data_IF_564666464154
#
_entry.id   IF_564666464154
#
_cell.length_a   1.000
_cell.length_b   1.000
_cell.length_c   1.000
_cell.angle_alpha   90.00
_cell.angle_beta   90.00
_cell.angle_gamma   90.00
#
_symmetry.space_group_name_H-M   'P 1'
#
loop_
_entity.id
_entity.type
_entity.pdbx_description
1 polymer ?
#
# COMPACT_ATOMS: atom_id res chain seq x y z
N UNK A 1 -15.96 -27.88 1.56
CA UNK A 1 -14.61 -28.10 2.13
C UNK A 1 -14.64 -27.21 3.08
N UNK A 2 -13.85 -27.82 4.49
CA UNK A 2 -13.53 -26.38 5.68
C UNK A 2 -12.28 -27.95 6.05
N UNK A 3 -11.43 -26.57 7.06
CA UNK A 3 -10.31 -26.91 8.07
C UNK A 3 -9.61 -26.38 9.05
N UNK A 4 -9.58 -26.27 9.97
CA UNK A 4 -9.00 -25.52 10.68
C UNK A 4 -7.33 -25.27 10.49
N UNK A 5 -6.74 -24.17 10.19
CA UNK A 5 -5.58 -24.13 9.54
C UNK A 5 -4.51 -24.19 11.04
N UNK A 6 -4.84 -24.54 12.06
CA UNK A 6 -4.17 -24.39 13.50
C UNK A 6 -3.91 -26.07 13.70
N UNK A 7 -4.78 -26.86 13.09
CA UNK A 7 -4.79 -28.15 13.52
C UNK A 7 -5.12 -28.90 12.37
N UNK A 8 -5.18 -28.96 11.14
CA UNK A 8 -5.56 -29.90 9.80
C UNK A 8 -4.54 -29.66 9.11
N UNK A 9 -4.05 -30.27 8.03
CA UNK A 9 -3.67 -29.78 7.09
C UNK A 9 -4.27 -29.36 5.62
N UNK A 10 -4.15 -28.15 5.33
CA UNK A 10 -4.70 -28.12 4.14
C UNK A 10 -5.38 -29.16 3.28
N UNK A 11 -6.62 -29.04 3.09
CA UNK A 11 -7.49 -29.87 1.78
C UNK A 11 -7.05 -29.94 0.34
N UNK A 12 -6.41 -29.02 -0.16
CA UNK A 12 -5.83 -28.29 -1.06
C UNK A 12 -4.46 -28.53 -1.07
N UNK A 13 -3.59 -29.18 -2.65
CA UNK A 13 -2.34 -28.87 -2.59
C UNK A 13 -1.69 -27.47 -2.03
N UNK A 14 -2.15 -26.20 -2.06
CA UNK A 14 -1.85 -24.90 -2.17
C UNK A 14 -2.81 -24.15 -0.94
N UNK A 15 -2.48 -23.95 0.52
CA UNK A 15 -3.07 -23.20 0.86
C UNK A 15 -3.79 -22.09 0.40
N UNK A 16 -5.16 -22.19 0.72
CA UNK A 16 -5.91 -20.72 0.22
C UNK A 16 -6.39 -19.72 0.64
N UNK A 17 -5.65 -19.85 2.04
CA UNK A 17 -5.40 -18.62 2.70
C UNK A 17 -5.35 -17.14 2.21
N UNK A 18 -4.59 -16.77 1.74
CA UNK A 18 -4.18 -15.81 0.63
C UNK A 18 -4.83 -15.29 -0.64
N UNK A 19 -5.34 -16.64 -1.09
CA UNK A 19 -6.20 -16.51 -2.56
C UNK A 19 -7.76 -16.20 -1.92
N UNK A 20 -8.03 -16.32 -0.69
CA UNK A 20 -9.60 -16.15 -0.19
C UNK A 20 -9.92 -14.34 0.09
N UNK A 21 -8.70 -13.55 -0.03
CA UNK A 21 -8.86 -12.11 0.49
C UNK A 21 -8.04 -11.72 -0.97
N UNK A 22 -8.87 -11.29 -1.66
CA UNK A 22 -8.38 -11.03 -3.31
C UNK A 22 -9.64 -9.61 -3.77
N UNK A 23 -8.96 -8.86 -4.48
CA UNK A 23 -7.83 -8.71 -4.82
C UNK A 23 -7.13 -7.75 -3.61
N UNK A 24 -5.40 -7.72 -3.04
CA UNK A 24 -5.57 -6.57 -2.52
C UNK A 24 -4.59 -5.67 -2.63
N UNK A 25 -5.07 -4.41 -2.72
CA UNK A 25 -3.98 -3.01 -3.01
C UNK A 25 -2.45 -3.47 -2.71
N UNK A 26 -1.50 -2.89 -3.77
CA UNK A 26 -0.35 -3.17 -3.21
C UNK A 26 0.08 -1.82 -2.74
N UNK A 27 0.88 -1.38 -1.28
CA UNK A 27 1.71 -0.62 -0.69
C UNK A 27 2.68 -0.74 -1.47
N UNK A 28 3.26 0.17 -2.53
CA UNK A 28 4.31 0.02 -3.29
C UNK A 28 5.68 1.29 -2.16
N UNK A 29 5.64 1.30 -1.69
CA UNK A 29 6.55 2.13 -0.47
C UNK A 29 8.12 2.31 -0.23
N UNK A 30 8.25 3.51 -0.36
CA UNK A 30 9.39 4.18 -0.80
C UNK A 30 9.65 4.77 0.99
N UNK A 31 11.35 4.22 1.44
CA UNK A 31 11.36 5.08 3.00
C UNK A 31 12.63 5.29 2.73
N UNK A 32 13.35 6.14 3.77
CA UNK A 32 14.82 6.78 3.75
C UNK A 32 15.14 6.11 5.01
N UNK A 33 15.99 5.57 5.23
CA UNK A 33 17.02 4.81 6.51
C UNK A 33 17.56 6.56 7.38
N UNK A 34 17.89 6.48 8.85
CA UNK A 34 18.73 7.65 9.51
C UNK A 34 19.78 7.52 8.43
N UNK A 35 20.70 7.01 8.18
CA UNK A 35 21.89 7.54 7.48
C UNK A 35 21.73 7.69 5.82
N UNK A 36 20.16 7.98 5.36
CA UNK A 36 20.26 8.47 4.01
C UNK A 36 20.22 7.57 2.96
N UNK A 37 20.15 6.20 3.30
CA UNK A 37 19.75 5.15 2.62
C UNK A 37 18.40 5.04 2.13
N UNK A 38 17.73 5.29 0.51
CA UNK A 38 16.45 4.81 0.23
C UNK A 38 16.32 3.51 -0.30
N UNK A 39 14.92 3.22 0.21
CA UNK A 39 14.56 1.73 0.16
C UNK A 39 13.38 2.13 -1.15
N UNK A 40 12.92 0.94 -1.31
CA UNK A 40 11.33 1.27 -2.46
C UNK A 40 11.04 -0.82 -2.51
N UNK A 41 9.92 -0.85 -1.14
CA UNK A 41 9.40 -2.31 -1.54
C UNK A 41 7.84 -2.31 -1.74
N UNK A 42 7.79 -3.10 -2.29
CA UNK A 42 6.07 -3.62 -2.56
C UNK A 42 5.19 -4.44 -1.50
N UNK A 43 4.28 -4.36 -0.56
CA UNK A 43 3.83 -5.11 0.66
C UNK A 43 2.15 -5.01 -0.16
N UNK A 44 2.01 -6.18 -0.02
CA UNK A 44 0.17 -6.78 -0.41
C UNK A 44 -0.93 -6.48 0.88
N UNK A 45 0.07 -6.21 1.88
CA UNK A 45 -1.03 -5.86 3.36
C UNK A 45 -1.17 -4.62 3.26
N UNK A 46 -1.82 -4.31 2.51
CA UNK A 46 -1.86 -2.40 2.49
C UNK A 46 -3.71 -1.94 2.51
N UNK A 47 -4.37 -1.17 3.57
CA UNK A 47 -5.05 -0.64 3.74
C UNK A 47 -5.12 1.29 3.65
N UNK A 48 -6.40 1.85 3.12
CA UNK A 48 -6.70 2.94 4.03
C UNK A 48 -7.63 2.44 4.88
N UNK A 49 -7.56 3.18 5.89
CA UNK A 49 -8.25 3.19 7.70
C UNK A 49 -9.40 4.28 7.49
N UNK A 50 -9.37 5.06 7.92
CA UNK A 50 -10.52 6.42 7.68
C UNK A 50 -10.18 7.69 6.86
N UNK A 51 -10.90 8.53 6.59
CA UNK A 51 -11.08 9.57 5.71
C UNK A 51 -10.80 10.81 6.51
N UNK A 52 -11.20 11.15 7.70
CA UNK A 52 -11.03 12.04 8.32
C UNK A 52 -10.25 11.49 9.96
N UNK A 53 -9.00 12.15 10.39
CA UNK A 53 -8.26 12.58 9.38
C UNK A 53 -7.96 11.72 8.23
N UNK A 54 -7.36 11.42 7.52
CA UNK A 54 -6.77 10.02 6.28
C UNK A 54 -5.78 9.63 7.05
N UNK A 55 -6.28 8.23 6.83
CA UNK A 55 -4.81 7.30 7.63
C UNK A 55 -4.84 6.15 6.89
N UNK A 56 -3.54 5.56 6.92
CA UNK A 56 -3.36 4.28 6.50
C UNK A 56 -2.67 2.74 6.85
N UNK A 57 -2.85 1.94 6.87
CA UNK A 57 -1.68 0.81 7.35
C UNK A 57 -1.04 0.41 6.46
N UNK A 58 0.08 -0.46 7.05
CA UNK A 58 0.64 -1.28 6.08
C UNK A 58 1.28 -2.52 7.00
N UNK A 59 1.44 -4.11 6.95
CA UNK A 59 1.94 -5.33 7.40
C UNK A 59 3.31 -5.93 6.91
N UNK A 60 3.87 -5.46 7.52
CA UNK A 60 5.46 -6.81 6.88
C UNK A 60 5.71 -7.50 7.75
N UNK A 61 5.58 -8.83 7.62
CA UNK A 61 6.28 -10.13 7.96
C UNK A 61 8.14 -9.82 7.91
N UNK A 62 8.40 -10.47 9.35
CA UNK A 62 9.85 -10.40 9.54
C UNK A 62 10.63 -11.73 7.96
N UNK A 63 11.34 -11.37 8.18
CA UNK A 63 13.07 -12.17 7.36
C UNK A 63 13.04 -13.50 8.16
N UNK A 64 13.29 -14.46 7.30
CA UNK A 64 13.41 -15.85 7.76
C UNK A 64 14.68 -16.02 9.19
N UNK A 65 15.64 -14.62 9.25
CA UNK A 65 16.33 -15.17 10.26
C UNK A 65 15.54 -14.10 11.53
N UNK A 66 14.46 -13.39 11.34
CA UNK A 66 13.81 -12.15 12.50
C UNK A 66 14.15 -11.63 12.19
N UNK A 67 14.70 -10.84 11.15
CA UNK A 67 15.04 -9.40 11.20
C UNK A 67 13.52 -8.45 10.48
N UNK A 68 13.49 -7.53 10.94
CA UNK A 68 12.28 -6.75 10.48
C UNK A 68 12.64 -6.05 9.05
N UNK A 69 11.66 -5.51 8.16
CA UNK A 69 11.95 -5.21 7.24
C UNK A 69 11.96 -3.37 7.12
N UNK A 70 13.27 -3.20 6.28
CA UNK A 70 13.46 -1.94 6.46
C UNK A 70 12.58 -0.72 6.27
N UNK A 71 11.57 -0.57 5.87
CA UNK A 71 10.71 0.43 5.31
C UNK A 71 10.06 0.66 6.83
N UNK A 72 9.54 -1.09 7.60
CA UNK A 72 9.19 -0.42 9.04
C UNK A 72 10.29 0.26 9.76
N UNK A 73 11.80 -0.30 9.75
CA UNK A 73 12.55 0.59 10.59
C UNK A 73 12.53 1.94 9.98
N UNK A 74 12.77 2.56 9.25
CA UNK A 74 12.79 3.56 8.47
C UNK A 74 11.60 4.58 8.51
N UNK A 75 10.44 3.92 8.95
CA UNK A 75 9.36 4.38 9.45
C UNK A 75 8.99 4.96 11.01
N UNK A 76 9.57 4.24 11.74
CA UNK A 76 9.73 4.57 13.30
C UNK A 76 10.97 5.07 13.03
N UNK A 77 12.12 5.22 12.90
CA UNK A 77 13.04 6.45 13.11
C UNK A 77 13.08 7.34 12.18
N UNK A 78 12.90 7.67 11.22
CA UNK A 78 12.42 8.75 10.53
C UNK A 78 11.30 9.83 10.28
N UNK A 79 10.09 8.76 11.36
CA UNK A 79 8.92 9.37 11.17
C UNK A 79 7.98 9.03 9.96
N UNK A 80 8.97 8.78 8.89
CA UNK A 80 7.80 9.21 7.36
C UNK A 80 7.92 7.58 6.17
N UNK A 81 7.45 7.81 5.66
CA UNK A 81 7.40 6.74 4.54
C UNK A 81 6.00 7.31 3.12
N UNK A 82 6.55 6.84 2.18
CA UNK A 82 5.31 7.42 0.91
C UNK A 82 5.18 5.85 0.02
N UNK A 83 3.37 6.36 0.05
CA UNK A 83 2.65 5.08 -0.92
C UNK A 83 3.07 5.79 -2.10
N UNK A 84 3.02 4.70 -3.00
CA UNK A 84 3.31 5.25 -4.60
C UNK A 84 2.18 4.46 -4.94
N UNK A 85 1.17 4.44 -6.40
CA UNK A 85 0.15 4.23 -6.49
C UNK A 85 0.78 2.88 -7.45
N UNK A 86 0.94 1.62 -7.68
CA UNK A 86 1.17 0.38 -8.26
C UNK A 86 0.22 0.11 -9.49
N UNK A 87 0.98 0.52 -10.61
CA UNK A 87 0.01 0.42 -12.18
C UNK A 87 0.25 -0.78 -13.00
N UNK A 88 -0.54 -0.92 -13.93
CA UNK A 88 -0.08 -1.79 -14.76
C UNK A 88 1.44 -1.58 -15.77
N UNK A 89 1.58 -0.46 -15.73
CA UNK A 89 2.89 0.42 -16.36
C UNK A 89 4.34 -0.06 -15.43
N UNK A 90 3.56 0.21 -14.43
CA UNK A 90 5.05 -0.36 -13.49
C UNK A 90 5.15 -1.35 -12.91
N UNK A 91 4.52 -2.37 -13.27
CA UNK A 91 4.66 -3.74 -12.54
C UNK A 91 6.17 -4.64 -12.64
N UNK A 92 6.85 -4.40 -13.67
CA UNK A 92 7.87 -5.22 -13.69
C UNK A 92 8.43 -4.20 -12.62
N UNK A 93 8.96 -2.89 -12.47
CA UNK A 93 9.37 -2.18 -11.35
C UNK A 93 9.14 -2.65 -10.03
N UNK A 94 7.79 -2.79 -9.66
CA UNK A 94 7.26 -3.39 -8.39
C UNK A 94 7.71 -4.74 -8.46
N UNK A 95 7.82 -5.44 -9.33
CA UNK A 95 8.33 -6.82 -8.75
C UNK A 95 9.82 -6.87 -8.63
N UNK A 96 10.56 -6.36 -9.50
CA UNK A 96 11.96 -6.21 -9.13
C UNK A 96 12.18 -5.58 -7.40
N UNK A 97 11.57 -4.02 -7.34
CA UNK A 97 11.72 -3.73 -6.11
C UNK A 97 11.42 -4.88 -4.92
N UNK A 98 11.18 -6.24 -5.04
CA UNK A 98 10.42 -7.01 -4.08
C UNK A 98 11.60 -7.75 -3.79
N UNK A 99 12.72 -7.68 -4.70
CA UNK A 99 13.86 -8.42 -4.59
C UNK A 99 14.34 -8.18 -3.06
N UNK A 100 14.92 -9.42 -2.86
CA UNK A 100 15.90 -9.02 -1.00
C UNK A 100 17.77 -8.49 -1.77
N UNK A 101 17.70 -6.84 -1.81
CA UNK A 101 19.03 -6.08 -2.06
C UNK A 101 19.48 -6.44 -0.75
N UNK A 102 21.10 -5.99 -0.79
CA UNK A 102 21.60 -5.86 0.36
C UNK A 102 21.31 -4.13 1.13
N UNK A 103 21.16 -3.68 2.43
CA UNK A 103 21.08 -2.39 2.84
C UNK A 103 21.90 -1.15 2.65
N UNK A 104 22.56 -1.62 1.87
CA UNK A 104 23.42 -0.49 1.62
C UNK A 104 23.09 0.02 -0.20
N UNK A 105 22.10 -0.60 -1.12
CA UNK A 105 21.70 -0.49 -2.27
C UNK A 105 20.06 -0.21 -2.53
N UNK A 106 20.28 0.41 -2.96
CA UNK A 106 18.58 1.54 -3.69
C UNK A 106 18.03 0.52 -4.06
N UNK A 107 16.72 -0.30 -4.08
CA UNK A 107 15.94 -0.77 -4.98
C UNK A 107 15.53 0.46 -6.55
N UNK A 108 15.43 1.72 -6.01
CA UNK A 108 14.60 2.66 -7.11
C UNK A 108 15.67 2.52 -8.25
N UNK A 109 17.08 2.20 -8.08
CA UNK A 109 18.26 2.03 -8.81
C UNK A 109 18.04 0.66 -9.75
N UNK A 110 17.45 -0.32 -8.82
CA UNK A 110 17.31 -1.44 -9.29
C UNK A 110 16.23 -1.87 -10.36
N UNK A 111 14.84 -0.93 -10.10
CA UNK A 111 13.86 -1.37 -10.32
C UNK A 111 13.46 -0.35 -11.40
N UNK A 112 14.59 0.57 -11.66
CA UNK A 112 14.98 1.16 -13.02
C UNK A 112 13.57 2.75 -13.00
N UNK A 113 13.27 3.30 -11.91
CA UNK A 113 12.50 4.37 -11.60
C UNK A 113 12.68 5.55 -11.25
N UNK A 114 12.38 6.73 -11.37
CA UNK A 114 12.94 7.96 -11.39
C UNK A 114 12.48 8.77 -10.07
N UNK A 115 13.06 9.27 -9.22
CA UNK A 115 12.64 10.14 -7.71
C UNK A 115 12.29 11.30 -8.21
N UNK A 116 10.61 11.45 -7.40
CA UNK A 116 10.76 12.89 -7.73
C UNK A 116 10.63 13.09 -5.70
N UNK A 117 10.85 14.41 -5.57
CA UNK A 117 10.81 15.03 -4.40
C UNK A 117 9.67 14.74 -3.38
N UNK A 118 9.72 14.51 -2.57
CA UNK A 118 8.47 14.73 -1.54
C UNK A 118 8.40 16.28 -1.01
N UNK A 119 7.00 16.49 -0.12
CA UNK A 119 7.50 17.81 0.27
C UNK A 119 7.63 17.70 1.75
N UNK A 120 6.99 16.99 2.25
CA UNK A 120 7.56 16.70 4.16
C UNK A 120 8.02 15.37 4.32
N UNK A 121 8.35 14.46 3.25
CA UNK A 121 9.21 13.27 3.50
C UNK A 121 10.27 13.64 3.20
N UNK A 122 11.70 12.86 4.15
CA UNK A 122 12.65 12.50 2.90
C UNK A 122 13.06 11.60 2.17
N UNK A 123 11.94 10.50 1.89
CA UNK A 123 11.67 9.67 1.30
C UNK A 123 11.60 10.26 -0.24
N UNK A 124 11.95 9.12 -1.29
CA UNK A 124 11.42 10.03 -2.46
C UNK A 124 10.44 9.35 -3.00
N UNK A 125 9.67 9.86 -3.91
CA UNK A 125 8.73 9.60 -4.10
C UNK A 125 9.08 8.86 -5.45
N UNK A 126 8.19 8.00 -6.10
CA UNK A 126 8.17 7.18 -7.80
C UNK A 126 8.02 7.97 -8.83
N UNK A 127 8.36 8.96 -9.92
CA UNK A 127 7.94 9.89 -10.60
C UNK A 127 6.60 9.39 -11.45
N UNK A 128 7.12 8.28 -12.17
CA UNK A 128 6.07 7.73 -13.02
C UNK A 128 4.67 7.46 -12.25
N UNK A 129 5.04 7.06 -11.19
CA UNK A 129 3.32 6.99 -10.41
C UNK A 129 2.51 7.89 -10.38
N UNK A 130 1.44 7.79 -10.98
CA UNK A 130 0.43 9.34 -11.00
C UNK A 130 -0.46 9.56 -9.64
N UNK A 131 -0.16 8.84 -8.20
CA UNK A 131 -0.49 9.52 -7.18
C UNK A 131 0.42 8.78 -6.33
N UNK A 132 0.28 9.61 -5.30
CA UNK A 132 1.26 9.82 -3.73
C UNK A 132 0.36 9.90 -2.92
N UNK A 133 1.04 9.41 -1.34
CA UNK A 133 0.70 9.67 0.01
C UNK A 133 1.59 9.91 0.57
N UNK A 134 2.40 10.89 1.34
CA UNK A 134 3.40 11.05 1.94
C UNK A 134 2.58 10.96 3.47
N UNK A 135 3.39 9.61 4.27
CA UNK A 135 2.74 9.17 5.32
C UNK A 135 3.32 9.42 6.25
N UNK A 136 3.28 9.88 7.37
CA UNK A 136 3.24 10.39 8.42
C UNK A 136 3.17 9.23 9.61
N UNK A 137 4.19 8.65 10.21
CA UNK A 137 4.25 7.39 11.46
C UNK A 137 3.76 7.87 12.66
N UNK A 138 2.96 6.94 12.98
CA UNK A 138 1.77 7.18 14.03
C UNK A 138 2.59 6.09 15.40
N UNK A 139 2.20 4.75 14.52
CA UNK A 139 2.40 3.72 15.61
C UNK A 139 3.07 2.28 14.84
N UNK A 140 3.72 1.12 15.65
CA UNK A 140 3.60 -0.41 15.10
C UNK A 140 3.40 -1.17 16.19
N UNK A 141 2.50 -2.15 15.54
CA UNK A 141 2.18 -2.81 16.84
C UNK A 141 2.66 -4.33 16.06
N UNK A 142 3.16 -5.04 16.86
CA UNK A 142 4.08 -6.41 16.40
C UNK A 142 3.33 -7.26 17.01
N UNK A 143 2.81 -8.57 16.39
CA UNK A 143 1.94 -9.73 16.38
C UNK A 143 3.00 -11.25 16.50
N UNK A 144 3.15 -11.61 17.40
CA UNK A 144 4.01 -12.89 17.17
C UNK A 144 3.10 -14.02 16.65
N UNK A 145 3.56 -14.17 15.48
CA UNK A 145 3.59 -15.72 14.97
C UNK A 145 4.03 -16.67 15.40
N UNK A 146 3.67 -17.86 14.78
CA UNK A 146 4.29 -19.43 14.99
C UNK A 146 5.66 -19.38 14.90
N UNK A 147 6.34 -18.54 13.88
CA UNK A 147 7.65 -18.76 12.98
C UNK A 147 8.23 -17.22 13.41
N UNK A 148 9.01 -17.38 12.50
CA UNK A 148 9.98 -15.29 12.14
C UNK A 148 9.26 -14.95 10.83
N UNK A 149 9.36 -15.70 9.85
CA UNK A 149 8.39 -15.42 8.72
C UNK A 149 6.61 -14.96 9.39
N UNK A 150 6.21 -15.67 9.83
CA UNK A 150 4.98 -16.03 10.70
C UNK A 150 4.71 -14.05 11.48
N UNK A 151 5.67 -14.02 11.89
CA UNK A 151 5.86 -12.54 13.00
C UNK A 151 5.43 -11.18 11.83
N UNK A 152 4.52 -10.18 12.75
CA UNK A 152 4.25 -9.08 11.40
C UNK A 152 4.71 -8.16 12.58
N UNK A 153 5.09 -6.94 11.49
CA UNK A 153 4.89 -5.56 12.37
C UNK A 153 3.61 -5.04 11.03
N UNK A 154 2.79 -4.10 12.32
CA UNK A 154 1.47 -3.37 11.21
C UNK A 154 1.70 -2.47 11.57
N UNK A 155 1.97 -1.46 10.60
CA UNK A 155 2.70 -0.27 10.93
C UNK A 155 1.10 0.56 10.32
N UNK A 156 1.10 2.03 11.33
CA UNK A 156 0.06 2.74 10.89
C UNK A 156 0.35 4.15 10.44
N UNK A 157 -0.34 5.18 9.91
CA UNK A 157 0.59 6.28 9.60
C UNK A 157 -1.20 6.97 9.06
N UNK A 158 -0.49 8.51 9.83
CA UNK A 158 -1.56 9.75 8.88
C UNK A 158 -1.06 9.76 7.28
N UNK A 159 -2.27 10.30 6.45
CA UNK A 159 -1.91 11.05 4.93
C UNK A 159 -1.64 12.51 5.44
N UNK A 160 -0.83 12.89 5.18
CA UNK A 160 0.01 14.78 5.25
C UNK A 160 0.09 15.32 4.47
N UNK A 161 -0.24 14.65 2.82
CA UNK A 161 -0.14 15.16 1.57
C UNK A 161 -0.25 14.18 0.61
N UNK A 162 -1.28 14.40 -0.16
CA UNK A 162 -1.86 14.04 -1.31
C UNK A 162 -1.49 14.43 -2.89
N UNK A 163 -0.45 13.61 -3.69
CA UNK A 163 -0.09 14.39 -5.10
C UNK A 163 -1.11 13.44 -6.00
N UNK A 164 -1.29 14.03 -6.69
CA UNK A 164 -2.43 13.72 -8.11
C UNK A 164 -1.87 14.15 -9.51
N UNK A 165 -1.53 13.09 -10.46
CA UNK A 165 -1.55 13.43 -11.66
C UNK A 165 -2.99 13.65 -12.55
N UNK A 166 -3.33 15.28 -12.73
CA UNK A 166 -4.34 15.81 -13.41
C UNK A 166 -4.87 15.19 -14.68
N UNK A 167 -3.96 14.35 -15.55
CA UNK A 167 -4.44 13.43 -16.39
C UNK A 167 -4.75 12.40 -15.91
N UNK A 168 -4.73 12.10 -14.79
CA UNK A 168 -5.58 10.24 -13.81
C UNK A 168 -7.01 11.23 -14.01
N UNK A 169 -7.44 11.86 -13.96
CA UNK A 169 -8.81 12.30 -13.73
C UNK A 169 -10.02 12.31 -14.61
N UNK A 170 -11.12 11.56 -14.40
CA UNK A 170 -11.91 12.23 -15.34
C UNK A 170 -12.57 13.86 -15.60
N UNK A 171 -13.19 14.12 -16.44
CA UNK A 171 -13.91 15.69 -16.92
C UNK A 171 -14.84 16.16 -15.43
N UNK A 172 -15.79 15.03 -14.67
CA UNK A 172 -15.79 15.53 -13.25
C UNK A 172 -14.91 15.47 -12.11
N UNK A 173 -13.26 15.61 -12.08
CA UNK A 173 -12.87 14.64 -11.29
C UNK A 173 -12.80 14.02 -10.04
N UNK A 174 -13.00 13.04 -10.48
CA UNK A 174 -13.16 11.41 -10.34
C UNK A 174 -11.58 10.82 -10.69
N UNK A 175 -11.15 10.19 -9.59
CA UNK A 175 -9.96 9.49 -10.37
C UNK A 175 -10.71 7.90 -11.63
N UNK A 176 -9.66 8.32 -12.77
CA UNK A 176 -9.88 7.24 -13.84
C UNK A 176 -9.38 5.97 -13.66
N UNK A 177 -10.05 5.24 -12.75
CA UNK A 177 -8.91 4.34 -12.66
C UNK A 177 -9.40 3.37 -13.62
N UNK A 178 -9.76 3.20 -14.84
CA UNK A 178 -9.97 2.54 -15.78
C UNK A 178 -8.60 3.03 -17.00
N UNK A 179 -8.43 4.10 -16.76
CA UNK A 179 -7.18 4.83 -17.30
C UNK A 179 -5.67 4.63 -16.52
N UNK A 180 -6.23 4.56 -15.02
CA UNK A 180 -5.13 4.24 -14.55
C UNK A 180 -4.51 3.02 -14.35
N UNK A 181 -5.17 2.23 -14.45
CA UNK A 181 -4.98 0.65 -14.75
C UNK A 181 -3.93 0.20 -13.34
N UNK A 182 -4.19 0.02 -12.12
CA UNK A 182 -3.51 0.04 -10.87
C UNK A 182 -3.66 -1.43 -11.26
N UNK A 183 -2.84 -1.98 -10.17
CA UNK A 183 -2.26 -3.73 -10.07
C UNK A 183 -2.63 -4.14 -8.76
N UNK A 184 -3.11 -4.75 -8.19
CA UNK A 184 -3.62 -5.93 -6.82
C UNK A 184 -2.58 -7.19 -7.12
N UNK A 185 -2.56 -7.41 -5.63
CA UNK A 185 -1.91 -8.53 -5.33
C UNK A 185 -2.84 -10.04 -5.20
N UNK A 186 -3.31 -11.14 -5.94
CA UNK A 186 -4.17 -11.86 -5.50
C UNK A 186 -3.78 -13.44 -4.43
N UNK A 187 -4.10 -14.38 -4.80
CA UNK A 187 -3.23 -15.54 -4.17
C UNK A 187 -1.71 -16.02 -4.89
N UNK A 188 -1.52 -16.43 -4.06
CA UNK A 188 -0.39 -17.27 -4.89
C UNK A 188 1.19 -16.27 -5.79
N UNK A 189 1.41 -16.26 -6.86
CA UNK A 189 2.18 -15.69 -7.74
C UNK A 189 0.97 -14.30 -8.45
N UNK A 190 0.14 -14.81 -8.49
CA UNK A 190 -1.27 -14.14 -9.57
C UNK A 190 -1.61 -12.54 -9.22
N UNK A 191 -1.78 -11.77 -10.13
CA UNK A 191 -1.78 -10.63 -10.09
C UNK A 191 -2.84 -10.08 -11.02
N UNK A 192 -4.08 -9.32 -10.64
CA UNK A 192 -4.72 -8.26 -11.28
C UNK A 192 -4.68 -6.81 -11.96
N UNK A 193 -4.73 -6.48 -13.29
CA UNK A 193 -5.06 -5.13 -13.42
C UNK A 193 -6.65 -4.80 -12.74
N UNK A 194 -6.78 -3.63 -12.60
CA UNK A 194 -7.92 -3.17 -12.73
C UNK A 194 -8.03 -2.30 -13.94
N UNK A 195 -9.16 -2.44 -14.47
CA UNK A 195 -9.59 -1.77 -16.20
C UNK A 195 -10.69 -1.56 -16.11
N UNK A 196 -11.81 -2.00 -15.43
CA UNK A 196 -12.56 -1.56 -15.77
C UNK A 196 -13.40 -1.08 -13.81
N UNK A 197 -14.71 -0.59 -13.90
CA UNK A 197 -15.06 -0.01 -12.55
C UNK A 197 -17.06 -0.24 -13.38
N UNK A 198 -17.59 -0.89 -12.05
CA UNK A 198 -19.17 -0.60 -11.94
C UNK A 198 -19.02 -0.15 -10.86
N UNK A 199 -20.41 1.06 -10.96
CA UNK A 199 -21.15 2.35 -9.62
C UNK A 199 -22.10 0.85 -8.78
N UNK A 200 -22.01 0.71 -7.31
CA UNK A 200 -23.08 -0.08 -6.37
C UNK A 200 -23.23 0.91 -5.67
N UNK A 201 -24.93 1.65 -5.53
CA UNK A 201 -25.24 2.46 -4.44
C UNK A 201 -25.54 1.18 -3.62
N UNK A 202 -25.37 1.75 -1.95
CA UNK A 202 -26.51 1.08 -1.00
C UNK A 202 -27.94 1.33 -1.41
N UNK A 203 -28.86 0.47 -1.32
CA UNK A 203 -29.80 0.87 -1.22
C UNK A 203 -30.77 1.72 0.26
N UNK A 204 -31.26 2.83 0.16
CA UNK A 204 -32.24 3.63 1.11
C UNK A 204 -31.16 3.87 1.87
N UNK A 205 -29.46 4.29 1.62
CA UNK A 205 -28.44 5.24 2.81
C UNK A 205 -28.77 6.13 2.77
N UNK A 206 -28.92 7.19 3.85
CA UNK A 206 -29.18 8.55 3.93
C UNK A 206 -27.70 9.27 3.44
N UNK A 207 -27.96 10.51 3.34
CA UNK A 207 -26.94 11.41 3.15
C UNK A 207 -25.58 10.97 3.64
N UNK A 208 -25.36 11.05 4.84
CA UNK A 208 -24.45 10.93 5.81
C UNK A 208 -23.88 9.78 5.48
N UNK A 209 -24.09 8.44 4.92
CA UNK A 209 -24.21 7.03 4.90
C UNK A 209 -23.59 7.02 3.84
N UNK A 210 -23.83 8.09 2.60
CA UNK A 210 -23.02 8.38 1.26
C UNK A 210 -22.07 9.24 1.17
N UNK A 211 -22.19 10.15 1.92
CA UNK A 211 -20.97 10.72 2.39
C UNK A 211 -19.83 10.03 3.19
N UNK A 212 -20.25 9.05 3.63
CA UNK A 212 -18.77 8.57 4.70
C UNK A 212 -18.09 7.67 3.14
N UNK A 213 -19.26 6.63 2.88
CA UNK A 213 -18.73 5.83 1.49
C UNK A 213 -17.99 6.46 0.48
N UNK A 214 -18.29 7.79 0.21
CA UNK A 214 -17.31 8.50 -1.00
C UNK A 214 -16.34 8.84 0.05
N UNK A 215 -16.01 8.99 0.99
CA UNK A 215 -14.96 9.56 1.73
C UNK A 215 -14.43 11.37 2.32
N UNK A 216 -15.70 11.51 2.22
CA UNK A 216 -15.75 12.90 2.62
C UNK A 216 -15.83 13.45 3.63
N UNK A 217 -14.92 13.95 4.13
CA UNK A 217 -14.43 14.57 5.86
C UNK A 217 -15.87 15.22 6.02
N UNK A 218 -15.85 15.41 7.75
CA UNK A 218 -17.03 16.33 8.10
C UNK A 218 -16.29 18.24 7.93
N UNK A 219 -16.85 19.02 6.87
CA UNK A 219 -16.52 20.13 7.62
C UNK A 219 -15.90 20.55 6.19
N UNK A 220 -15.93 20.13 5.00
CA UNK A 220 -15.85 20.73 3.75
C UNK A 220 -16.88 20.52 3.50
N UNK A 221 -18.24 20.98 3.33
CA UNK A 221 -19.21 21.16 2.61
C UNK A 221 -18.59 22.27 1.60
N UNK A 222 -18.72 21.59 0.59
CA UNK A 222 -18.44 22.40 -0.94
C UNK A 222 -19.83 23.25 -1.30
N UNK A 223 -19.66 24.68 -0.09
CA UNK A 223 -20.99 25.86 -0.43
C UNK A 223 -19.52 26.60 -0.71
N UNK A 224 -19.78 26.91 -2.27
CA UNK A 224 -19.47 27.49 -3.54
C UNK A 224 -20.51 27.94 -4.86
#
# INVERSE_FOLDING_TARGET
>A
MKFDPAREKSPTPHSPFKGLTVPRPIGWLSSVSSEGVENLAPYSQWQNLTFDPPMVMFAANQYPDGRRKDTVINAEETGWFVWNMATWALRDAVNISAMALPPEVSEFDHAGVTRRAADLSAAPMVAESPFHFECKYLSTHRLKGNSTVGTIDVVYATVERIHMDENSLTPDGRVDIAKVRPIARMGYFDYTVVDSTFEMRVPGADSDAQAGLGGEPMGFSAEG
#
